data_IF_615460238399
#
_entry.id   IF_615460238399
#
_cell.length_a   1.000
_cell.length_b   1.000
_cell.length_c   1.000
_cell.angle_alpha   90.00
_cell.angle_beta   90.00
_cell.angle_gamma   90.00
#
_symmetry.space_group_name_H-M   'P 1'
#
loop_
_entity.id
_entity.type
_entity.pdbx_description
1 polymer ?
#
# COMPACT_ATOMS: atom_id res chain seq x y z
N UNK A 1 22.69 57.92 -13.48
CA UNK A 1 21.26 58.02 -14.17
C UNK A 1 20.34 57.10 -13.36
N UNK A 2 19.41 58.08 -12.75
CA UNK A 2 18.17 57.42 -12.11
C UNK A 2 17.12 56.45 -13.00
N UNK A 3 16.96 55.38 -12.73
CA UNK A 3 15.83 55.29 -13.59
C UNK A 3 14.18 55.25 -12.93
N UNK A 4 13.62 56.16 -13.50
CA UNK A 4 12.07 56.44 -12.42
C UNK A 4 11.18 55.36 -12.83
N UNK A 5 11.38 54.06 -11.98
CA UNK A 5 10.04 53.53 -12.02
C UNK A 5 8.66 54.00 -12.45
N UNK A 6 7.63 53.25 -12.92
CA UNK A 6 6.43 53.89 -13.27
C UNK A 6 5.71 52.90 -11.83
N UNK A 7 4.59 53.61 -11.41
CA UNK A 7 3.74 53.67 -10.33
C UNK A 7 3.14 52.09 -10.67
N UNK A 8 3.20 51.32 -10.26
CA UNK A 8 2.75 49.62 -10.32
C UNK A 8 2.13 48.92 -9.45
N UNK A 9 0.91 49.29 -9.29
CA UNK A 9 0.60 48.83 -7.84
C UNK A 9 0.44 47.41 -7.73
N UNK A 10 0.11 46.86 -8.57
CA UNK A 10 0.16 45.68 -8.89
C UNK A 10 1.04 44.54 -8.35
N UNK A 11 2.14 44.82 -8.53
CA UNK A 11 3.41 44.91 -8.02
C UNK A 11 3.59 44.94 -6.82
N UNK A 12 2.95 45.23 -5.98
CA UNK A 12 3.29 45.17 -4.82
C UNK A 12 2.71 44.63 -3.62
N UNK A 13 1.43 44.28 -4.25
CA UNK A 13 0.30 42.99 -3.98
C UNK A 13 0.86 41.95 -4.21
N UNK A 14 1.56 41.66 -5.73
CA UNK A 14 2.10 40.27 -5.99
C UNK A 14 2.82 39.79 -5.10
N UNK A 15 2.44 38.52 -5.59
CA UNK A 15 3.98 37.45 -5.02
C UNK A 15 4.87 37.54 -5.52
N UNK A 16 5.94 37.42 -4.41
CA UNK A 16 7.42 37.42 -5.02
C UNK A 16 7.69 35.99 -5.43
N UNK A 17 9.11 35.84 -6.40
CA UNK A 17 9.34 34.75 -6.99
C UNK A 17 9.38 33.72 -5.91
N UNK A 18 10.07 34.24 -4.80
CA UNK A 18 10.42 33.32 -3.91
C UNK A 18 9.22 32.61 -2.93
N UNK A 19 7.76 33.93 -2.51
CA UNK A 19 6.40 33.00 -2.27
C UNK A 19 5.80 31.91 -3.29
N UNK A 20 6.07 32.24 -4.75
CA UNK A 20 5.61 31.22 -5.53
C UNK A 20 6.26 30.10 -5.73
N UNK A 21 7.90 30.05 -5.20
CA UNK A 21 8.69 28.84 -4.84
C UNK A 21 8.05 28.16 -4.21
N UNK A 22 7.77 29.06 -3.02
CA UNK A 22 7.15 28.35 -1.67
C UNK A 22 5.78 27.64 -1.70
N UNK A 23 5.06 27.71 -2.21
CA UNK A 23 3.74 27.35 -2.91
C UNK A 23 4.10 26.01 -4.06
N UNK A 24 4.98 26.07 -4.74
CA UNK A 24 5.05 25.22 -5.87
C UNK A 24 4.17 25.72 -7.24
N UNK A 25 3.54 26.98 -6.97
CA UNK A 25 3.61 27.20 -8.53
C UNK A 25 4.01 27.36 -9.37
N UNK A 26 4.11 26.45 -10.46
CA UNK A 26 4.95 26.36 -11.92
C UNK A 26 6.56 25.60 -11.56
N UNK A 27 6.40 24.97 -10.71
CA UNK A 27 7.41 23.89 -10.74
C UNK A 27 6.58 23.26 -11.76
N UNK A 28 7.71 22.23 -12.38
CA UNK A 28 7.08 21.52 -13.44
C UNK A 28 6.25 20.32 -12.70
N UNK A 29 6.97 20.05 -11.96
CA UNK A 29 5.83 19.05 -10.56
C UNK A 29 4.91 19.05 -9.59
N UNK A 30 4.38 20.05 -10.23
CA UNK A 30 3.11 20.11 -9.31
C UNK A 30 2.40 18.88 -9.28
N UNK A 31 2.55 18.50 -8.22
CA UNK A 31 1.67 17.24 -7.80
C UNK A 31 2.74 15.82 -7.99
N UNK A 32 4.07 15.82 -7.69
CA UNK A 32 4.17 14.77 -6.95
C UNK A 32 3.03 14.15 -5.99
N UNK A 33 1.88 14.06 -6.41
CA UNK A 33 0.77 12.89 -4.95
C UNK A 33 1.90 12.19 -4.45
N UNK A 34 1.99 13.04 -2.73
CA UNK A 34 3.06 11.97 -1.93
C UNK A 34 3.26 10.59 -2.33
N UNK A 35 4.30 10.47 -3.03
CA UNK A 35 5.31 9.08 -2.99
C UNK A 35 5.21 8.95 -0.80
N UNK A 36 5.10 7.60 -0.94
CA UNK A 36 5.13 7.14 0.68
C UNK A 36 6.42 7.61 0.98
N UNK A 37 6.92 8.21 2.37
CA UNK A 37 8.09 8.88 3.19
C UNK A 37 9.06 7.28 2.68
N UNK A 38 8.61 5.82 2.78
CA UNK A 38 8.95 5.07 2.84
C UNK A 38 8.40 4.03 1.87
N UNK A 39 9.06 3.18 1.15
CA UNK A 39 8.69 2.03 0.45
C UNK A 39 8.39 1.37 1.38
N UNK A 40 6.75 0.69 1.27
CA UNK A 40 6.36 -0.16 0.90
C UNK A 40 6.78 -1.78 1.04
N UNK A 41 7.16 -2.22 1.77
CA UNK A 41 7.46 -3.93 1.36
C UNK A 41 6.58 -4.84 1.36
N UNK A 42 5.35 -4.82 1.09
CA UNK A 42 3.82 -5.47 0.98
C UNK A 42 3.91 -6.71 0.27
N UNK A 43 3.13 -7.33 0.46
CA UNK A 43 2.71 -8.43 -0.48
C UNK A 43 1.93 -8.00 -1.60
N UNK A 44 2.38 -8.45 -3.11
CA UNK A 44 0.98 -8.24 -3.83
C UNK A 44 -0.38 -9.31 -4.12
N UNK A 45 -1.06 -8.61 -4.41
CA UNK A 45 -2.20 -9.82 -4.61
C UNK A 45 -1.86 -11.09 -5.05
N UNK A 46 -1.47 -11.31 -6.33
CA UNK A 46 -0.90 -12.66 -6.68
C UNK A 46 0.09 -13.45 -5.57
N UNK A 47 0.91 -12.37 -4.55
CA UNK A 47 1.66 -13.62 -3.57
C UNK A 47 0.40 -13.97 -2.84
N UNK A 48 -0.50 -13.34 -2.39
CA UNK A 48 -1.32 -13.11 -1.37
C UNK A 48 -2.54 -14.59 -2.18
N UNK A 49 -2.92 -14.84 -3.12
CA UNK A 49 -3.62 -15.56 -3.60
C UNK A 49 -2.73 -16.60 -4.17
N UNK A 50 -1.32 -16.69 -3.79
CA UNK A 50 -0.62 -18.03 -4.06
C UNK A 50 -0.79 -18.79 -2.87
N UNK A 51 -1.67 -18.47 -1.75
CA UNK A 51 -1.90 -19.43 -0.79
C UNK A 51 -3.19 -20.20 -1.16
N UNK A 52 -2.76 -21.43 -1.30
CA UNK A 52 -3.76 -22.25 -1.46
C UNK A 52 -5.04 -22.83 -0.56
N UNK A 53 -4.86 -22.19 0.91
CA UNK A 53 -5.72 -22.48 2.07
C UNK A 53 -6.29 -21.07 1.97
N UNK A 54 -6.00 -19.70 1.14
CA UNK A 54 -7.20 -18.49 1.07
C UNK A 54 -7.82 -19.20 -0.09
N UNK A 55 -7.39 -19.46 -1.15
CA UNK A 55 -8.25 -19.92 -2.64
C UNK A 55 -9.07 -20.62 -1.73
N UNK A 56 -8.84 -21.66 -1.29
CA UNK A 56 -10.29 -22.66 -0.79
C UNK A 56 -11.37 -22.04 0.26
N UNK A 57 -10.87 -21.03 0.95
CA UNK A 57 -11.20 -20.39 1.99
C UNK A 57 -12.19 -19.56 1.27
N UNK A 58 -11.58 -18.72 0.73
CA UNK A 58 -12.75 -18.04 -0.42
C UNK A 58 -13.69 -18.84 -1.34
N UNK A 59 -13.48 -19.55 -1.61
CA UNK A 59 -14.27 -20.63 -2.84
C UNK A 59 -15.60 -20.89 -1.63
N UNK A 60 -15.39 -21.75 -0.63
CA UNK A 60 -16.13 -22.00 0.60
C UNK A 60 -17.16 -20.61 1.14
N UNK A 61 -16.41 -19.82 1.34
CA UNK A 61 -17.36 -17.98 1.56
C UNK A 61 -18.37 -18.01 0.14
N UNK A 62 -18.19 -17.37 -0.90
CA UNK A 62 -19.03 -17.96 -2.34
C UNK A 62 -19.60 -18.64 -2.09
N UNK A 63 -19.35 -20.22 -1.71
CA UNK A 63 -20.31 -21.29 -1.95
C UNK A 63 -21.76 -20.93 -0.34
N UNK A 64 -21.15 -20.45 0.30
CA UNK A 64 -21.24 -20.37 1.88
C UNK A 64 -21.60 -21.33 2.55
N UNK A 65 -20.55 -22.09 2.31
CA UNK A 65 -19.95 -23.31 3.52
C UNK A 65 -19.06 -23.24 4.59
N UNK A 66 -18.61 -21.44 4.94
CA UNK A 66 -17.52 -21.35 5.75
C UNK A 66 -17.73 -21.31 6.85
N UNK A 67 -19.24 -21.42 7.60
CA UNK A 67 -19.22 -21.87 8.89
C UNK A 67 -19.91 -23.61 9.32
N UNK A 68 -19.32 -24.11 8.52
CA UNK A 68 -19.95 -25.56 8.09
C UNK A 68 -18.79 -26.58 8.94
N UNK A 69 -18.85 -27.71 9.77
CA UNK A 69 -18.14 -28.72 9.97
C UNK A 69 -17.00 -29.10 8.69
N UNK A 70 -17.71 -29.20 7.69
CA UNK A 70 -16.62 -29.18 6.42
C UNK A 70 -15.90 -28.42 5.94
N UNK A 71 -16.02 -27.58 6.14
CA UNK A 71 -14.96 -26.31 6.12
C UNK A 71 -13.84 -25.79 6.79
N UNK A 72 -14.12 -26.42 8.21
CA UNK A 72 -13.15 -26.44 9.83
C UNK A 72 -12.38 -27.73 9.19
N UNK A 73 -13.06 -28.89 8.63
CA UNK A 73 -12.38 -29.88 8.21
C UNK A 73 -11.53 -29.90 6.96
N UNK A 74 -11.68 -29.99 5.83
CA UNK A 74 -10.90 -29.16 4.89
C UNK A 74 -9.87 -28.00 4.78
N UNK A 75 -9.89 -26.86 5.73
CA UNK A 75 -9.34 -26.18 5.73
C UNK A 75 -7.67 -26.41 7.17
N UNK A 76 -8.33 -27.73 8.10
CA UNK A 76 -7.80 -28.31 9.16
C UNK A 76 -6.20 -28.94 7.92
N UNK A 77 -6.98 -29.47 7.05
CA UNK A 77 -5.93 -30.93 6.57
C UNK A 77 -4.74 -29.78 5.21
N UNK A 78 -5.36 -28.34 4.83
CA UNK A 78 -4.70 -27.82 4.19
C UNK A 78 -3.45 -27.55 4.33
N UNK A 79 -2.00 -27.46 4.66
CA UNK A 79 -0.92 -27.23 4.74
C UNK A 79 -0.49 -25.76 4.41
N UNK A 80 0.35 -25.05 4.96
CA UNK A 80 0.54 -23.65 4.56
C UNK A 80 1.50 -23.73 3.45
N UNK A 81 1.78 -22.86 2.62
CA UNK A 81 2.48 -22.82 1.58
C UNK A 81 4.02 -23.08 1.30
N UNK A 82 4.69 -22.46 2.62
CA UNK A 82 5.60 -22.58 3.67
C UNK A 82 5.72 -23.37 4.94
N UNK A 83 6.30 -24.72 4.81
CA UNK A 83 6.08 -24.97 5.93
C UNK A 83 6.88 -24.52 7.32
N UNK A 84 7.04 -24.66 8.32
CA UNK A 84 7.04 -24.02 9.91
C UNK A 84 8.85 -24.75 9.33
N UNK A 85 9.86 -23.52 9.68
CA UNK A 85 10.92 -23.74 9.83
C UNK A 85 11.66 -25.41 10.54
N UNK A 86 12.58 -26.12 10.20
CA UNK A 86 12.78 -27.15 10.74
C UNK A 86 12.80 -27.31 12.68
N UNK A 87 13.51 -25.66 13.07
CA UNK A 87 13.05 -25.26 14.13
C UNK A 87 11.95 -25.45 14.87
N UNK A 88 11.17 -24.82 14.43
CA UNK A 88 9.27 -24.75 14.71
C UNK A 88 8.56 -25.85 14.34
N UNK A 89 9.07 -27.00 14.34
CA UNK A 89 8.77 -28.38 14.15
C UNK A 89 8.17 -28.69 15.31
N UNK A 90 6.69 -28.74 15.61
CA UNK A 90 5.95 -29.16 16.73
C UNK A 90 5.64 -30.66 17.01
N UNK A 91 6.33 -31.47 18.24
CA UNK A 91 6.57 -32.81 18.27
C UNK A 91 4.81 -32.62 18.59
N UNK A 92 4.25 -32.08 18.98
CA UNK A 92 2.68 -32.40 19.53
C UNK A 92 2.03 -33.29 18.67
N UNK A 93 2.06 -32.93 17.51
CA UNK A 93 1.21 -34.13 16.11
C UNK A 93 1.65 -34.77 15.29
N UNK A 94 3.18 -35.58 16.27
CA UNK A 94 3.89 -37.32 15.23
C UNK A 94 3.14 -37.99 16.60
N UNK A 95 2.65 -38.99 15.70
CA UNK A 95 2.44 -40.13 16.51
C UNK A 95 3.44 -41.04 16.56
#
# INVERSE_FOLDING_TARGET
>A
VGIVAKLDPARAVADTVASRARMGIGAREEFELQQPLFRLHTYTEEQVFSDPRLRVELALREAGLHKTLYAREVLSKLPPPKLPRRDMESTAFKM
#
